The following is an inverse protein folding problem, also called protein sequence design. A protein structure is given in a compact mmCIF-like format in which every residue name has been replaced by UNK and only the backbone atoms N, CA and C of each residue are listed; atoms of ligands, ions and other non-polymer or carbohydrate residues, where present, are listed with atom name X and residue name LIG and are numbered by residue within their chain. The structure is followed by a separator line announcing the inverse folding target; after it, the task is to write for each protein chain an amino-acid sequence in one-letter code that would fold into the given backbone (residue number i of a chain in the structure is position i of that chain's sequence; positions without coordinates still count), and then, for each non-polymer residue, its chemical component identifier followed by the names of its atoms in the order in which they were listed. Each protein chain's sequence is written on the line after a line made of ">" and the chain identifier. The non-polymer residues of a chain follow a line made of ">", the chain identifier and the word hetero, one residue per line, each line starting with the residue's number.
data_IF_789385988173
#
_entry.id   IF_789385988173
#
_cell.length_a   1.000
_cell.length_b   1.000
_cell.length_c   1.000
_cell.angle_alpha   90.00
_cell.angle_beta   90.00
_cell.angle_gamma   90.00
#
_symmetry.space_group_name_H-M   'P 1'
#
loop_
_entity.id
_entity.type
_entity.pdbx_description
1 polymer ?
#
# COMPACT_ATOMS: atom_id res chain seq x y z
N UNK A 1 16.80 2.58 -12.46
CA UNK A 1 15.51 1.97 -12.28
C UNK A 1 15.49 2.71 -10.93
N UNK A 2 15.01 3.33 -10.43
CA UNK A 2 14.73 3.76 -9.00
C UNK A 2 13.63 3.73 -8.48
N UNK A 3 12.53 3.51 -9.04
CA UNK A 3 11.02 3.07 -8.62
C UNK A 3 10.30 1.57 -8.82
N UNK A 4 9.55 1.44 -8.10
CA UNK A 4 9.24 -0.11 -7.87
C UNK A 4 7.47 0.02 -8.03
N UNK A 5 6.79 -1.12 -8.67
CA UNK A 5 5.62 -1.23 -8.46
C UNK A 5 5.00 -1.64 -7.55
N UNK A 6 4.28 -1.41 -6.30
CA UNK A 6 3.88 -2.30 -4.67
C UNK A 6 2.14 -2.26 -4.56
N UNK A 7 1.64 -3.15 -4.24
CA UNK A 7 0.80 -3.29 -4.00
C UNK A 7 -0.04 -2.51 -2.65
N UNK A 8 -0.98 -1.88 -2.50
CA UNK A 8 -1.37 -1.38 -1.24
C UNK A 8 -2.62 -2.83 -0.42
N UNK A 9 -2.25 -3.39 -0.05
CA UNK A 9 -3.07 -4.51 0.78
C UNK A 9 -3.84 -3.86 1.99
N UNK A 10 -5.35 -4.30 1.91
CA UNK A 10 -6.03 -3.92 3.11
C UNK A 10 -5.75 -4.58 4.47
N UNK A 11 -5.81 -4.26 5.55
CA UNK A 11 -5.30 -5.38 6.66
C UNK A 11 -5.93 -5.78 7.27
N UNK A 12 -7.45 -5.62 7.13
CA UNK A 12 -8.83 -5.86 7.15
C UNK A 12 -9.27 -7.35 6.30
N UNK A 13 -9.26 -7.13 4.83
CA UNK A 13 -9.28 -8.07 4.15
C UNK A 13 -8.19 -8.86 3.36
N UNK A 14 -7.06 -8.72 3.57
CA UNK A 14 -6.01 -9.09 2.83
C UNK A 14 -6.07 -8.40 1.41
N UNK A 15 -7.28 -7.74 1.01
CA UNK A 15 -7.28 -7.60 -0.33
C UNK A 15 -6.24 -6.37 -1.34
N UNK A 16 -5.56 -6.60 -2.10
CA UNK A 16 -4.55 -5.71 -3.03
C UNK A 16 -5.68 -4.98 -4.05
N UNK A 17 -6.21 -3.71 -3.04
CA UNK A 17 -6.95 -3.03 -3.82
C UNK A 17 -6.60 -2.20 -4.69
N UNK A 18 -5.04 -1.54 -4.44
CA UNK A 18 -4.54 -0.45 -4.82
C UNK A 18 -3.28 -1.28 -5.68
N UNK A 19 -2.66 0.00 -6.19
CA UNK A 19 -1.45 -0.46 -7.31
C UNK A 19 -0.84 1.01 -7.44
N UNK A 20 0.20 1.51 -6.30
CA UNK A 20 1.27 2.68 -7.05
C UNK A 20 2.84 2.28 -7.03
N UNK A 21 3.80 3.47 -7.56
CA UNK A 21 4.94 3.63 -7.86
C UNK A 21 5.76 4.21 -6.59
N UNK A 22 6.77 3.51 -5.87
CA UNK A 22 7.19 3.96 -4.59
C UNK A 22 8.78 4.01 -5.19
N UNK A 23 9.38 5.04 -4.53
CA UNK A 23 10.86 5.50 -5.35
C UNK A 23 11.63 4.69 -4.13
N UNK A 24 12.41 3.74 -4.57
CA UNK A 24 13.40 2.53 -3.43
C UNK A 24 14.15 3.15 -3.16
N UNK A 25 15.42 3.81 -4.06
CA UNK A 25 16.43 4.49 -3.73
C UNK A 25 16.25 5.47 -2.75
N UNK A 26 17.08 5.25 -1.99
CA UNK A 26 16.85 6.33 -0.64
C UNK A 26 16.18 5.64 0.74
N UNK A 27 15.54 4.44 0.08
CA UNK A 27 14.85 3.76 1.43
C UNK A 27 13.32 3.85 1.83
N UNK A 28 12.33 3.60 2.01
CA UNK A 28 10.94 3.40 2.01
C UNK A 28 10.57 4.28 3.24
N UNK A 29 10.56 5.19 3.57
CA UNK A 29 10.20 6.20 4.26
C UNK A 29 8.61 5.60 4.96
N UNK A 30 9.13 5.94 6.64
CA UNK A 30 8.66 4.61 7.40
C UNK A 30 7.38 5.26 7.46
N UNK A 31 6.62 6.50 7.35
CA UNK A 31 5.14 6.70 7.24
C UNK A 31 4.54 5.81 6.14
N UNK A 32 5.38 5.57 4.55
CA UNK A 32 4.73 4.45 4.06
C UNK A 32 5.06 3.61 4.00
N UNK A 33 5.36 2.70 5.08
CA UNK A 33 5.88 1.57 5.52
C UNK A 33 4.43 1.23 6.87
N UNK A 34 3.76 2.45 7.64
CA UNK A 34 2.90 2.22 8.55
C UNK A 34 1.69 1.95 7.65
N UNK A 35 1.52 2.50 6.29
CA UNK A 35 0.40 2.54 5.38
C UNK A 35 -0.61 3.84 5.53
N UNK A 36 -1.95 3.82 4.39
CA UNK A 36 -2.35 4.76 4.19
C UNK A 36 -4.01 3.97 4.76
N UNK A 37 -4.70 5.08 4.97
CA UNK A 37 -6.32 4.98 5.18
C UNK A 37 -6.91 5.09 3.43
N UNK A 38 -7.56 4.19 3.14
CA UNK A 38 -7.98 3.69 1.71
C UNK A 38 -9.17 3.43 1.81
N UNK A 39 -9.83 3.50 0.60
CA UNK A 39 -11.17 2.84 0.40
C UNK A 39 -10.97 1.24 0.60
N UNK A 40 -11.92 0.84 0.77
CA UNK A 40 -11.67 -1.14 0.62
C UNK A 40 -13.16 -1.18 -0.06
N UNK A 41 -13.07 -1.84 -1.13
CA UNK A 41 -15.02 -1.98 -2.01
C UNK A 41 -15.09 -3.10 -1.10
N UNK A 42 -14.68 -4.18 -1.02
CA UNK A 42 -15.26 -5.15 -0.46
C UNK A 42 -16.20 -4.73 1.22
N UNK A 43 -15.33 -3.99 2.25
CA UNK A 43 -15.74 -3.31 3.21
C UNK A 43 -16.59 -2.38 3.01
N UNK A 44 -17.05 -1.41 2.23
CA UNK A 44 -17.57 -0.65 1.82
C UNK A 44 -17.17 0.96 3.13
N UNK A 45 -15.46 0.55 3.41
CA UNK A 45 -15.50 1.78 4.14
C UNK A 45 -13.83 1.77 4.02
N UNK A 46 -12.94 3.31 4.83
CA UNK A 46 -11.42 3.24 4.71
C UNK A 46 -11.25 2.24 5.45
N UNK A 47 -10.36 2.13 5.41
CA UNK A 47 -9.34 0.85 6.10
C UNK A 47 -7.91 0.95 5.77
N UNK A 48 -6.81 0.29 6.71
CA UNK A 48 -5.43 1.13 6.89
C UNK A 48 -4.89 -0.09 5.40
N UNK A 49 -4.26 0.43 4.51
CA UNK A 49 -3.63 -0.69 3.64
C UNK A 49 -2.05 -0.57 3.69
N UNK A 50 -1.48 -1.06 4.07
CA UNK A 50 0.24 -1.24 3.85
C UNK A 50 0.46 -2.09 2.72
N UNK A 51 2.11 -1.62 2.45
CA UNK A 51 2.67 -1.72 1.42
C UNK A 51 2.82 -3.69 1.21
N UNK A 52 2.77 -4.33 0.32
CA UNK A 52 3.31 -5.64 -0.15
C UNK A 52 4.31 -5.47 -1.23
N UNK A 53 5.75 -5.28 -1.42
CA UNK A 53 6.45 -6.06 -2.24
C UNK A 53 5.82 -7.05 -3.03
N UNK A 54 6.53 -7.36 -4.21
CA UNK A 54 6.54 -8.19 -5.24
C UNK A 54 7.14 -9.61 -4.26
#
# INVERSE_FOLDING_TARGET
>A
MDREFVWLVCTETGDMNYRTNIRVKGGIDEKVKEGFMKYSPSLRKHTLHKIKRK
#
